data_IF_968028751861
#
_entry.id   IF_968028751861
#
_cell.length_a   1.000
_cell.length_b   1.000
_cell.length_c   1.000
_cell.angle_alpha   90.00
_cell.angle_beta   90.00
_cell.angle_gamma   90.00
#
_symmetry.space_group_name_H-M   'P 1'
#
loop_
_entity.id
_entity.type
_entity.pdbx_description
1 polymer ?
#
# COMPACT_ATOMS: atom_id res chain seq x y z
N UNK A 1 0.25 -18.37 1.98
CA UNK A 1 0.03 -17.57 1.17
C UNK A 1 -1.64 -16.81 1.62
N UNK A 2 -1.59 -15.49 0.77
CA UNK A 2 -2.82 -15.03 1.59
C UNK A 2 -3.87 -15.80 0.71
N UNK A 3 -5.14 -15.34 1.62
CA UNK A 3 -6.38 -16.07 0.69
C UNK A 3 -6.94 -14.65 -0.51
N UNK A 4 -6.69 -15.11 -1.49
CA UNK A 4 -6.78 -14.67 -3.09
C UNK A 4 -8.34 -14.63 -3.57
N UNK A 5 -9.53 -14.89 -2.97
CA UNK A 5 -10.99 -14.55 -3.01
C UNK A 5 -11.06 -13.52 -3.05
N UNK A 6 -10.54 -12.52 -3.57
CA UNK A 6 -10.61 -11.15 -3.82
C UNK A 6 -12.21 -10.39 -3.51
N UNK A 7 -13.24 -11.65 -3.96
CA UNK A 7 -14.84 -11.17 -4.23
C UNK A 7 -15.27 -11.44 -3.05
N UNK A 8 -14.95 -11.74 -1.98
CA UNK A 8 -15.53 -11.66 -0.81
C UNK A 8 -15.14 -10.43 0.03
N UNK A 9 -13.41 -9.63 -0.27
CA UNK A 9 -13.46 -8.68 0.22
C UNK A 9 -14.35 -7.16 -0.08
N UNK A 10 -15.04 -6.66 0.53
CA UNK A 10 -15.42 -5.02 0.36
C UNK A 10 -13.85 -4.15 -0.12
N UNK A 11 -14.60 -2.70 -0.97
CA UNK A 11 -13.39 -1.94 -1.66
C UNK A 11 -12.11 -1.40 -0.96
N UNK A 12 -12.90 -0.99 0.76
CA UNK A 12 -11.91 -0.69 2.30
C UNK A 12 -10.97 -1.66 2.29
N UNK A 13 -11.58 -2.94 2.97
CA UNK A 13 -10.74 -3.88 2.85
C UNK A 13 -9.74 -4.40 2.07
N UNK A 14 -9.81 -4.13 0.53
CA UNK A 14 -8.80 -4.75 -0.41
C UNK A 14 -7.84 -3.62 -0.61
N UNK A 15 -8.26 -2.05 -0.51
CA UNK A 15 -7.61 -0.97 -0.15
C UNK A 15 -6.45 -1.37 0.66
N UNK A 16 -6.83 -1.83 2.25
CA UNK A 16 -5.97 -2.25 3.34
C UNK A 16 -5.01 -3.27 3.09
N UNK A 17 -5.72 -4.70 2.08
CA UNK A 17 -4.78 -5.20 2.28
C UNK A 17 -3.92 -4.88 1.13
N UNK A 18 -3.85 -4.66 -0.04
CA UNK A 18 -3.10 -3.99 -0.56
C UNK A 18 -2.29 -2.87 -0.39
N UNK A 19 -2.16 -1.56 0.81
CA UNK A 19 -1.73 -0.85 1.75
C UNK A 19 -0.35 -2.39 2.42
N UNK A 20 -1.07 -3.08 2.94
CA UNK A 20 -0.08 -4.01 3.97
C UNK A 20 0.61 -4.73 2.78
N UNK A 21 0.24 -5.48 1.89
CA UNK A 21 1.02 -5.78 0.78
C UNK A 21 2.65 -5.59 0.11
N UNK A 22 1.62 -3.95 -0.04
CA UNK A 22 3.11 -2.64 -0.68
C UNK A 22 4.09 -2.71 0.36
N UNK A 23 3.48 -2.79 1.67
CA UNK A 23 4.81 -1.99 2.99
C UNK A 23 5.65 -3.33 3.53
N UNK A 24 5.11 -4.41 2.86
CA UNK A 24 5.93 -6.01 3.11
C UNK A 24 6.94 -5.72 2.30
N UNK A 25 6.46 -5.46 0.67
CA UNK A 25 7.15 -6.00 -0.47
C UNK A 25 8.50 -4.73 -0.09
N UNK A 26 8.44 -3.46 -0.21
CA UNK A 26 9.74 -2.61 0.58
C UNK A 26 10.10 -3.17 1.32
N UNK A 27 9.39 -3.50 2.51
CA UNK A 27 10.20 -4.15 3.60
C UNK A 27 11.21 -5.22 3.39
N UNK A 28 10.91 -6.21 2.40
CA UNK A 28 11.50 -6.86 2.10
C UNK A 28 12.64 -6.77 1.02
N UNK A 29 12.57 -5.81 0.36
CA UNK A 29 13.85 -5.00 -0.29
C UNK A 29 14.75 -4.33 0.55
N UNK A 30 14.42 -3.84 2.07
CA UNK A 30 15.87 -3.38 2.82
C UNK A 30 14.60 -2.11 2.59
N UNK A 31 13.98 -1.72 2.00
CA UNK A 31 13.44 -0.16 3.00
C UNK A 31 12.84 0.04 4.50
N UNK A 32 13.39 1.47 4.78
CA UNK A 32 12.57 1.38 6.53
C UNK A 32 11.01 1.85 6.17
N UNK A 33 10.21 1.25 6.06
CA UNK A 33 8.58 1.88 6.24
C UNK A 33 8.34 2.26 7.55
N UNK A 34 7.60 3.70 7.28
CA UNK A 34 7.30 4.47 8.45
C UNK A 34 5.56 4.72 7.73
N UNK A 35 4.80 4.51 9.22
CA UNK A 35 3.11 4.96 8.88
C UNK A 35 2.94 5.82 9.81
N UNK A 36 1.29 6.50 8.90
CA UNK A 36 0.99 7.58 9.97
C UNK A 36 -0.07 7.02 10.76
N UNK A 37 -0.19 6.93 12.20
CA UNK A 37 -0.79 6.84 12.98
C UNK A 37 -2.30 7.52 12.91
N UNK A 38 -2.06 8.79 11.97
CA UNK A 38 -3.48 9.19 11.80
C UNK A 38 -3.61 9.59 10.17
N UNK A 39 -4.30 9.47 9.75
CA UNK A 39 -4.55 9.45 7.97
C UNK A 39 -5.29 10.87 7.84
N UNK A 40 -4.49 11.76 7.60
CA UNK A 40 -5.04 12.97 7.13
C UNK A 40 -3.98 13.73 5.95
N UNK A 41 -2.98 12.72 5.27
CA UNK A 41 -2.28 13.66 4.76
C UNK A 41 -2.07 12.95 3.04
N UNK A 42 -3.17 12.24 2.44
CA UNK A 42 -2.90 11.82 1.52
C UNK A 42 -2.17 10.40 0.93
N UNK A 43 -1.30 10.16 1.96
CA UNK A 43 -0.38 9.38 1.55
C UNK A 43 -0.70 7.97 2.26
N UNK A 44 -0.17 6.99 2.15
CA UNK A 44 -0.23 5.91 2.86
C UNK A 44 0.63 5.77 3.76
N UNK A 45 1.94 5.65 3.43
CA UNK A 45 3.54 5.15 4.17
C UNK A 45 4.53 6.49 3.39
N UNK A 46 5.72 6.35 4.37
CA UNK A 46 6.89 6.73 3.67
C UNK A 46 8.00 5.69 3.71
N UNK A 47 8.89 5.11 2.65
CA UNK A 47 9.56 4.60 2.59
C UNK A 47 10.74 4.95 2.29
N UNK A 48 12.14 4.67 2.90
CA UNK A 48 13.12 5.50 3.12
C UNK A 48 14.10 4.43 2.42
N UNK A 49 14.97 4.69 1.88
CA UNK A 49 16.21 3.70 1.25
C UNK A 49 17.43 3.77 1.86
N UNK A 50 18.52 2.72 1.97
CA UNK A 50 19.42 2.63 2.49
C UNK A 50 20.65 3.97 2.28
N UNK A 51 20.20 4.97 1.12
CA UNK A 51 20.86 6.38 0.75
C UNK A 51 20.12 7.38 1.59
N UNK A 52 19.30 7.01 2.07
CA UNK A 52 18.82 8.24 3.39
C UNK A 52 17.82 8.97 2.42
N UNK A 53 17.22 8.39 1.35
CA UNK A 53 16.13 8.80 0.28
C UNK A 53 14.81 8.81 0.45
N UNK A 54 13.48 9.65 0.78
CA UNK A 54 12.71 9.03 1.75
C UNK A 54 11.45 9.43 0.33
N UNK A 55 10.51 8.26 -0.12
CA UNK A 55 9.78 7.92 -0.95
C UNK A 55 8.18 8.24 -0.27
N UNK A 56 7.05 9.10 -0.90
CA UNK A 56 5.75 8.82 -0.74
C UNK A 56 5.02 8.03 -1.56
N UNK A 57 4.62 7.09 -0.71
CA UNK A 57 3.84 6.09 -0.99
C UNK A 57 2.28 6.48 -1.27
N UNK A 58 1.30 6.01 -1.97
CA UNK A 58 0.13 5.93 -2.24
C UNK A 58 0.06 5.13 -3.05
N UNK A 59 -1.02 4.14 -2.08
CA UNK A 59 -1.59 2.52 -2.72
C UNK A 59 -2.68 2.45 -3.72
N UNK A 60 -2.94 1.88 -4.29
CA UNK A 60 -4.25 2.09 -5.19
C UNK A 60 -4.74 0.16 -5.44
N UNK A 61 -5.92 -0.14 -5.11
CA UNK A 61 -6.27 -1.41 -5.39
C UNK A 61 -6.96 -1.15 -6.31
N UNK A 62 -6.98 -2.26 -7.86
CA UNK A 62 -7.72 -2.25 -8.71
C UNK A 62 -8.01 -3.83 -8.95
N UNK A 63 -9.49 -4.48 -9.43
CA UNK A 63 -9.78 -5.73 -9.09
C UNK A 63 -10.46 -5.45 -10.72
N UNK A 64 -11.80 -4.56 -10.91
CA UNK A 64 -12.38 -4.46 -12.41
C UNK A 64 -11.76 -3.14 -13.02
N UNK A 65 -11.37 -3.38 -14.55
CA UNK A 65 -10.35 -2.41 -15.02
C UNK A 65 -11.75 -2.14 -15.95
N UNK A 66 -12.59 -0.79 -14.97
CA UNK A 66 -13.62 0.27 -15.36
C UNK A 66 -12.31 1.15 -15.46
N UNK A 67 -12.33 2.53 -15.64
CA UNK A 67 -11.98 3.71 -15.82
C UNK A 67 -11.94 4.18 -14.59
N UNK A 68 -10.42 4.02 -14.32
CA UNK A 68 -9.55 3.92 -13.33
C UNK A 68 -8.36 5.52 -13.23
N UNK A 69 -8.28 6.14 -12.83
CA UNK A 69 -7.64 7.53 -12.24
C UNK A 69 -6.35 7.02 -11.87
N UNK A 70 -5.06 6.87 -12.17
CA UNK A 70 -3.94 6.59 -11.36
C UNK A 70 -3.53 7.42 -11.49
#
# INVERSE_FOLDING_TARGET
MPNTIWSRLNKLQLGRYAEYYAKMEFASYGFEVYTSEVDDHGIDFIAKTKEGRFFEIQVKSVRQTNYVFM
#
